data_IF_027648092695
#
_entry.id   IF_027648092695
#
_cell.length_a   1.000
_cell.length_b   1.000
_cell.length_c   1.000
_cell.angle_alpha   90.00
_cell.angle_beta   90.00
_cell.angle_gamma   90.00
#
_symmetry.space_group_name_H-M   'P 1'
#
loop_
_entity.id
_entity.type
_entity.pdbx_description
1 polymer ?
#
# COMPACT_ATOMS: atom_id res chain seq x y z
N UNK A 1 6.57 55.51 16.64
CA UNK A 1 6.58 54.63 15.16
C UNK A 1 7.13 53.22 15.23
N UNK A 2 7.10 52.70 16.10
CA UNK A 2 7.33 51.44 15.88
C UNK A 2 6.35 50.76 14.79
N UNK A 3 6.40 50.22 13.76
CA UNK A 3 5.31 48.78 13.37
C UNK A 3 6.31 47.64 12.62
N UNK A 4 6.75 46.63 13.17
CA UNK A 4 6.15 44.95 12.52
C UNK A 4 6.85 44.90 11.76
N UNK A 5 7.99 44.40 11.53
CA UNK A 5 8.36 43.16 10.88
C UNK A 5 8.27 41.61 11.30
N UNK A 6 7.43 40.89 10.89
CA UNK A 6 7.48 39.46 11.40
C UNK A 6 7.09 38.96 10.39
N UNK A 7 8.28 38.42 9.37
CA UNK A 7 9.02 37.63 8.62
C UNK A 7 8.67 35.80 9.42
N UNK A 8 7.48 35.46 8.65
CA UNK A 8 7.15 33.99 9.10
C UNK A 8 7.84 33.24 8.22
N UNK A 9 8.35 32.41 9.35
CA UNK A 9 9.59 31.09 9.20
C UNK A 9 7.80 29.93 8.39
N UNK A 10 7.56 30.29 7.50
CA UNK A 10 7.31 29.06 6.55
C UNK A 10 7.98 27.30 7.01
N UNK A 11 7.58 26.67 7.78
CA UNK A 11 7.98 25.53 8.64
C UNK A 11 7.57 24.75 7.25
N UNK A 12 9.24 24.42 6.04
CA UNK A 12 8.98 23.17 4.87
C UNK A 12 8.60 22.19 5.33
N UNK A 13 6.80 21.70 5.35
CA UNK A 13 6.98 20.46 5.98
C UNK A 13 7.49 19.43 4.94
N UNK A 14 8.68 19.00 5.53
CA UNK A 14 9.45 18.02 4.14
C UNK A 14 8.53 17.03 3.62
N UNK A 15 8.79 16.83 2.53
CA UNK A 15 8.11 15.85 1.71
C UNK A 15 8.06 14.61 2.36
N UNK A 16 7.12 13.91 2.39
CA UNK A 16 6.61 12.64 2.89
C UNK A 16 7.20 11.68 2.11
N UNK A 17 8.14 11.05 2.39
CA UNK A 17 8.38 10.03 1.76
C UNK A 17 8.09 8.65 1.55
N UNK A 18 8.06 8.99 0.24
CA UNK A 18 6.55 7.13 -0.22
C UNK A 18 7.06 5.83 0.79
N UNK A 19 6.19 5.47 1.69
CA UNK A 19 6.31 3.55 2.46
C UNK A 19 6.48 3.20 1.04
N UNK A 20 7.99 2.31 1.12
CA UNK A 20 8.38 1.27 0.53
C UNK A 20 7.22 0.19 1.04
N UNK A 21 5.65 0.45 1.08
CA UNK A 21 5.36 -0.54 1.37
C UNK A 21 5.53 -2.37 1.14
N UNK A 22 6.16 -3.17 -0.04
CA UNK A 22 6.73 -4.27 -0.52
C UNK A 22 7.62 -4.58 0.82
N UNK A 23 8.75 -3.98 1.03
CA UNK A 23 9.47 -4.14 2.47
C UNK A 23 8.71 -4.31 3.29
N UNK A 24 8.10 -3.26 3.79
CA UNK A 24 6.99 -3.34 5.04
C UNK A 24 6.55 -4.90 5.40
N UNK A 25 5.65 -4.95 3.91
CA UNK A 25 5.03 -6.18 3.91
C UNK A 25 5.43 -7.86 3.85
N UNK A 26 7.03 -7.59 3.63
CA UNK A 26 8.25 -8.58 3.53
C UNK A 26 8.05 -8.91 4.75
N UNK A 27 8.62 -7.95 5.54
CA UNK A 27 9.42 -7.71 7.14
C UNK A 27 7.62 -8.32 7.73
N UNK A 28 6.58 -8.14 7.67
CA UNK A 28 5.33 -9.12 8.21
C UNK A 28 5.39 -10.31 7.83
N UNK A 29 5.30 -10.50 6.46
CA UNK A 29 5.44 -11.90 6.08
C UNK A 29 6.16 -12.85 6.97
N UNK A 30 7.59 -12.01 6.92
CA UNK A 30 8.56 -12.80 7.92
C UNK A 30 8.31 -13.33 9.24
N UNK A 31 7.69 -12.19 9.52
CA UNK A 31 7.17 -12.08 11.22
C UNK A 31 6.22 -13.58 11.54
N UNK A 32 5.31 -13.18 10.24
CA UNK A 32 4.51 -14.63 9.97
C UNK A 32 4.82 -16.05 9.99
N UNK A 33 6.39 -16.26 9.25
CA UNK A 33 7.16 -17.41 8.89
C UNK A 33 7.86 -17.61 9.78
N UNK A 34 8.95 -16.91 10.82
CA UNK A 34 9.95 -16.47 11.59
C UNK A 34 9.42 -17.69 12.76
N UNK A 35 8.49 -17.75 13.45
CA UNK A 35 8.47 -18.73 14.70
C UNK A 35 7.28 -20.09 14.05
N UNK A 36 7.95 -21.06 14.02
CA UNK A 36 7.02 -22.56 13.98
C UNK A 36 7.16 -23.39 15.31
N UNK A 37 7.16 -22.33 16.90
CA UNK A 37 6.37 -22.72 17.54
C UNK A 37 5.59 -21.52 18.55
N UNK A 38 4.56 -22.21 19.01
CA UNK A 38 3.28 -21.63 20.14
C UNK A 38 3.22 -19.98 20.52
N UNK A 39 3.80 -19.14 19.61
CA UNK A 39 3.38 -17.46 19.99
C UNK A 39 1.74 -17.69 19.02
N UNK A 40 0.55 -17.00 19.76
CA UNK A 40 -0.44 -17.23 19.08
C UNK A 40 -0.25 -15.65 18.57
N UNK A 41 -0.87 -15.29 17.29
CA UNK A 41 -0.90 -14.45 16.58
C UNK A 41 -1.80 -13.31 17.51
N UNK A 42 -1.97 -13.25 18.56
CA UNK A 42 -2.37 -12.03 19.48
C UNK A 42 -1.12 -11.87 20.40
N UNK A 43 -0.04 -12.48 20.60
CA UNK A 43 0.91 -11.45 21.25
C UNK A 43 1.62 -10.30 20.42
N UNK A 44 1.75 -9.83 21.32
CA UNK A 44 2.24 -8.01 21.35
C UNK A 44 3.40 -8.13 20.24
N UNK A 45 2.98 -7.43 19.31
CA UNK A 45 4.11 -7.08 17.90
C UNK A 45 4.74 -5.72 18.79
N UNK A 46 5.87 -6.04 19.07
CA UNK A 46 6.92 -5.12 19.99
C UNK A 46 7.13 -3.86 18.83
N UNK A 47 7.12 -2.47 19.13
CA UNK A 47 7.28 -1.14 18.05
C UNK A 47 8.33 -1.23 17.58
N UNK A 48 9.40 -1.69 18.51
CA UNK A 48 11.01 -1.28 18.03
C UNK A 48 11.10 -2.65 17.08
N UNK A 49 10.56 -4.24 17.34
CA UNK A 49 10.60 -4.66 16.21
C UNK A 49 10.15 -4.32 14.87
N UNK A 50 8.98 -3.74 14.91
CA UNK A 50 8.33 -2.93 13.82
C UNK A 50 9.40 -2.27 12.86
N UNK A 51 10.33 -0.96 13.85
CA UNK A 51 10.96 0.16 13.29
C UNK A 51 12.25 -0.77 12.95
N UNK A 52 12.77 -1.97 13.49
CA UNK A 52 14.01 -2.87 13.05
C UNK A 52 13.71 -3.36 12.09
N UNK A 53 12.25 -3.88 11.43
CA UNK A 53 11.70 -4.08 10.35
C UNK A 53 11.58 -3.03 8.94
N UNK A 54 12.28 -1.57 9.07
CA UNK A 54 12.18 -0.61 8.70
C UNK A 54 10.57 0.09 8.38
N UNK A 55 9.79 -0.44 9.56
CA UNK A 55 8.70 0.46 9.87
C UNK A 55 8.94 1.68 10.62
N UNK A 56 8.80 2.83 9.95
CA UNK A 56 8.51 4.73 10.36
C UNK A 56 7.07 4.36 11.52
N UNK A 57 7.68 5.38 11.98
CA UNK A 57 6.05 5.75 12.93
C UNK A 57 5.03 6.11 12.47
N UNK A 58 4.96 6.68 11.43
CA UNK A 58 3.42 7.08 10.08
C UNK A 58 3.63 5.64 9.08
N UNK A 59 3.96 4.52 9.37
CA UNK A 59 3.33 3.44 9.08
C UNK A 59 2.70 2.51 9.63
N UNK A 60 3.31 2.55 11.21
CA UNK A 60 2.49 1.82 12.27
C UNK A 60 1.42 3.02 12.74
N UNK A 61 1.34 3.95 12.45
CA UNK A 61 0.31 5.07 12.53
C UNK A 61 -1.07 5.02 11.50
N UNK A 62 -0.69 4.59 10.38
CA UNK A 62 -1.34 3.94 8.78
C UNK A 62 -1.93 2.69 9.54
N UNK A 63 -1.52 1.40 9.22
CA UNK A 63 -1.84 0.45 10.07
C UNK A 63 -3.01 0.47 10.87
N UNK A 64 -2.56 1.43 12.28
CA UNK A 64 -3.70 1.47 13.34
C UNK A 64 -4.94 2.46 12.68
N UNK A 65 -4.85 3.07 11.79
CA UNK A 65 -6.07 3.97 11.56
C UNK A 65 -6.36 3.07 10.56
N UNK A 66 -6.39 2.08 10.10
CA UNK A 66 -6.82 1.17 9.19
C UNK A 66 -7.31 -0.25 9.84
N UNK A 67 -6.91 0.02 11.04
CA UNK A 67 -8.08 -0.59 11.93
C UNK A 67 -7.20 -2.23 11.84
N UNK A 68 -5.66 -2.63 11.56
CA UNK A 68 -5.26 -3.93 11.26
C UNK A 68 -4.11 -3.94 12.40
N UNK A 69 -3.76 -2.96 12.89
CA UNK A 69 -2.89 -2.69 14.35
C UNK A 69 -3.87 -1.99 15.78
N UNK A 70 -4.27 -2.54 16.81
CA UNK A 70 -4.66 -2.54 18.00
C UNK A 70 -3.62 -1.70 18.85
N UNK A 71 -3.78 -1.48 20.45
CA UNK A 71 -2.80 -1.74 21.27
C UNK A 71 -2.89 -2.31 21.94
N UNK A 72 -1.74 -3.17 22.69
CA UNK A 72 -1.83 -4.23 23.18
C UNK A 72 -2.20 -3.89 24.87
N UNK A 73 -2.65 -4.67 24.87
CA UNK A 73 -3.63 -4.84 26.27
C UNK A 73 -2.51 -4.43 27.93
N UNK A 74 -1.34 -5.22 27.79
CA UNK A 74 -0.21 -5.14 28.47
C UNK A 74 0.40 -4.17 28.66
N UNK A 75 -0.18 -2.90 27.39
CA UNK A 75 0.66 -2.03 27.39
C UNK A 75 0.64 -0.59 28.55
N UNK A 76 -0.74 -1.81 29.03
CA UNK A 76 -1.45 -0.29 30.01
C UNK A 76 -0.52 0.00 31.48
N UNK A 77 0.12 1.53 31.34
CA UNK A 77 0.65 1.92 32.47
C UNK A 77 -0.05 1.60 33.47
N UNK A 78 0.17 1.04 34.57
CA UNK A 78 -0.19 1.12 36.00
C UNK A 78 -0.96 2.41 36.63
N UNK A 79 -2.12 2.55 37.17
CA UNK A 79 -2.37 3.63 37.20
C UNK A 79 -2.01 4.85 37.97
N UNK A 80 -0.45 4.89 38.52
CA UNK A 80 0.11 5.86 39.09
C UNK A 80 0.95 6.54 38.91
N UNK A 81 1.61 6.23 37.51
CA UNK A 81 2.78 7.03 36.62
C UNK A 81 1.93 8.24 36.11
N UNK A 82 1.84 9.53 37.36
CA UNK A 82 1.94 10.51 37.00
C UNK A 82 3.23 11.44 36.05
N UNK A 83 3.97 10.78 35.12
CA UNK A 83 4.31 11.82 33.82
C UNK A 83 3.35 12.01 33.10
N UNK A 84 4.05 13.97 32.98
CA UNK A 84 2.83 14.43 31.94
C UNK A 84 3.55 14.16 30.47
N UNK A 85 4.15 13.15 29.89
CA UNK A 85 4.22 12.34 29.20
C UNK A 85 3.82 11.05 28.66
N UNK A 86 2.85 10.87 28.70
CA UNK A 86 2.30 9.50 28.31
C UNK A 86 3.33 9.00 27.20
N UNK A 87 3.90 7.86 27.65
CA UNK A 87 4.86 6.47 26.79
C UNK A 87 3.46 6.37 25.95
N UNK A 88 4.09 6.05 24.79
CA UNK A 88 3.13 5.41 23.97
C UNK A 88 2.86 3.87 24.16
N UNK A 89 2.03 3.56 23.62
CA UNK A 89 1.98 1.89 23.75
C UNK A 89 3.15 1.33 23.45
N UNK A 90 3.67 0.43 23.97
CA UNK A 90 4.61 -0.37 24.40
C UNK A 90 4.84 -1.53 23.55
N UNK A 91 3.24 -2.17 22.64
CA UNK A 91 3.37 -3.15 21.68
C UNK A 91 2.13 -2.79 21.46
N UNK A 92 1.82 -3.65 19.90
CA UNK A 92 0.86 -3.51 18.96
C UNK A 92 -0.01 -4.47 19.03
N UNK A 93 -0.65 -5.44 18.99
CA UNK A 93 -1.17 -7.15 18.54
C UNK A 93 -2.08 -6.47 17.04
N UNK A 94 -1.84 -7.82 16.36
CA UNK A 94 -2.74 -7.34 14.68
C UNK A 94 -4.07 -7.68 15.30
N UNK A 95 -5.18 -6.68 14.26
CA UNK A 95 -6.40 -7.18 14.87
C UNK A 95 -6.52 -8.48 13.99
N UNK A 96 -7.93 -9.04 14.31
CA UNK A 96 -8.33 -9.67 12.84
C UNK A 96 -8.30 -9.34 11.82
N UNK A 97 -8.85 -8.50 11.51
CA UNK A 97 -8.77 -7.71 9.83
C UNK A 97 -7.41 -7.54 9.34
N UNK A 98 -6.41 -7.16 10.26
CA UNK A 98 -5.20 -6.81 10.14
C UNK A 98 -4.36 -8.42 10.05
N UNK A 99 -4.79 -9.24 10.77
CA UNK A 99 -4.13 -10.99 10.53
C UNK A 99 -4.71 -11.23 9.09
N UNK A 100 -6.15 -11.31 8.33
CA UNK A 100 -6.63 -12.07 7.63
C UNK A 100 -5.93 -11.28 6.04
N UNK A 101 -5.97 -9.80 6.76
CA UNK A 101 -4.69 -8.85 5.62
C UNK A 101 -3.45 -9.33 5.22
N UNK A 102 -2.65 -9.74 6.32
CA UNK A 102 -1.19 -10.06 6.15
C UNK A 102 -1.32 -11.58 5.75
N UNK A 103 -2.15 -12.71 5.61
CA UNK A 103 -2.31 -13.94 5.21
C UNK A 103 -3.05 -13.48 3.89
N UNK A 104 -3.44 -13.13 3.45
CA UNK A 104 -3.64 -12.38 1.44
C UNK A 104 -2.79 -11.76 1.31
N UNK A 105 -1.80 -11.21 2.18
CA UNK A 105 -1.07 -10.93 1.26
C UNK A 105 0.64 -11.80 1.30
N UNK A 106 0.30 -12.68 2.54
CA UNK A 106 1.37 -13.84 2.23
C UNK A 106 0.61 -14.74 0.60
N UNK A 107 -0.42 -14.83 1.26
CA UNK A 107 -0.98 -15.77 -0.21
C UNK A 107 -0.63 -15.34 -1.29
N UNK A 108 -0.44 -13.81 -1.73
CA UNK A 108 -0.14 -12.69 -2.79
C UNK A 108 0.64 -13.27 -3.10
N UNK A 109 2.18 -12.55 -1.92
CA UNK A 109 3.39 -12.78 -2.19
C UNK A 109 4.26 -14.04 -1.92
N UNK A 110 3.52 -14.76 -1.49
CA UNK A 110 3.72 -16.80 -2.15
C UNK A 110 3.61 -16.65 -3.33
N UNK A 111 2.98 -15.86 -3.80
CA UNK A 111 2.58 -16.59 -5.68
C UNK A 111 3.52 -15.19 -6.00
N UNK A 112 3.42 -14.11 -5.89
CA UNK A 112 4.43 -13.76 -6.80
C UNK A 112 5.80 -13.42 -6.43
N UNK A 113 6.71 -14.28 -5.85
CA UNK A 113 8.26 -14.77 -5.70
C UNK A 113 8.19 -15.43 -5.94
N UNK A 114 9.32 -15.50 -7.10
CA UNK A 114 9.89 -17.06 -7.58
C UNK A 114 11.20 -17.12 -7.11
N UNK A 115 10.97 -17.09 -5.85
CA UNK A 115 12.18 -17.92 -4.95
C UNK A 115 12.01 -19.47 -4.77
N UNK A 116 12.68 -20.35 -6.23
CA UNK A 116 13.41 -21.46 -6.05
C UNK A 116 12.75 -23.02 -5.97
N UNK A 117 11.57 -22.62 -5.53
CA UNK A 117 10.97 -23.88 -4.94
C UNK A 117 9.51 -24.21 -5.09
N UNK A 118 9.05 -24.54 -6.67
CA UNK A 118 8.02 -25.45 -6.99
C UNK A 118 6.33 -25.06 -6.79
N UNK A 119 6.60 -23.65 -7.56
CA UNK A 119 5.68 -22.92 -7.65
C UNK A 119 4.85 -23.51 -8.76
N UNK A 120 4.00 -24.28 -9.16
CA UNK A 120 3.32 -25.20 -9.95
C UNK A 120 2.77 -23.61 -10.85
N UNK A 121 2.97 -24.28 -12.36
CA UNK A 121 2.93 -23.50 -13.66
C UNK A 121 1.13 -23.03 -13.23
N UNK A 122 -0.05 -23.91 -12.87
CA UNK A 122 -0.89 -23.43 -12.68
C UNK A 122 -1.92 -22.69 -11.26
N UNK A 123 -0.48 -22.41 -10.25
CA UNK A 123 -0.87 -21.55 -9.18
C UNK A 123 -0.88 -20.11 -9.72
N UNK A 124 0.33 -19.28 -10.75
CA UNK A 124 0.75 -18.43 -11.43
C UNK A 124 -0.22 -18.30 -12.29
N UNK A 125 -0.95 -19.34 -12.94
CA UNK A 125 -2.45 -18.79 -13.79
C UNK A 125 -3.44 -18.61 -12.73
N UNK A 126 -3.36 -18.93 -11.14
CA UNK A 126 -4.92 -18.44 -10.80
C UNK A 126 -4.42 -17.45 -10.23
N UNK A 127 -3.28 -16.70 -10.26
CA UNK A 127 -3.21 -15.39 -9.70
C UNK A 127 -3.34 -14.48 -10.61
N UNK A 128 -2.71 -14.69 -12.65
CA UNK A 128 -3.37 -14.28 -13.76
C UNK A 128 -4.78 -13.84 -13.61
N UNK A 129 -5.20 -15.05 -12.91
CA UNK A 129 -7.39 -14.68 -12.45
C UNK A 129 -8.06 -14.18 -11.26
N UNK A 130 -6.70 -13.41 -10.51
CA UNK A 130 -7.09 -12.65 -9.26
C UNK A 130 -7.60 -11.35 -10.34
N UNK A 131 -8.90 -10.79 -10.31
CA UNK A 131 -9.43 -9.65 -10.52
C UNK A 131 -9.32 -8.64 -9.33
N UNK A 132 -9.01 -7.46 -9.83
CA UNK A 132 -9.00 -6.72 -8.69
C UNK A 132 -11.08 -6.32 -8.69
N UNK A 133 -11.07 -5.85 -7.27
CA UNK A 133 -12.78 -5.88 -6.98
C UNK A 133 -12.39 -4.07 -6.35
N UNK A 134 -13.37 -3.22 -6.58
CA UNK A 134 -13.90 -1.94 -6.35
C UNK A 134 -14.87 -1.74 -5.66
N UNK A 135 -14.95 -1.37 -4.32
CA UNK A 135 -15.69 -1.32 -3.13
C UNK A 135 -16.24 0.31 -3.63
N UNK A 136 -17.56 0.57 -4.37
CA UNK A 136 -17.66 2.01 -4.07
C UNK A 136 -18.37 2.86 -2.63
N UNK A 137 -18.83 1.79 -2.06
CA UNK A 137 -19.24 2.56 -0.60
C UNK A 137 -17.94 2.29 0.47
N UNK A 138 -17.43 2.08 0.66
CA UNK A 138 -16.21 2.62 1.60
C UNK A 138 -14.81 2.85 0.76
N UNK A 139 -14.93 3.22 -0.57
CA UNK A 139 -14.09 3.56 -1.81
C UNK A 139 -12.46 3.00 -1.71
N UNK A 140 -12.52 2.03 -1.68
CA UNK A 140 -11.66 0.93 -1.38
C UNK A 140 -11.11 -0.39 -2.54
N UNK A 141 -10.05 -0.26 -3.17
CA UNK A 141 -9.62 -1.42 -4.09
C UNK A 141 -8.97 -2.16 -3.77
N UNK A 142 -9.29 -3.43 -4.02
CA UNK A 142 -8.87 -4.94 -3.51
C UNK A 142 -7.91 -5.49 -4.78
N UNK A 143 -7.43 -6.54 -4.43
CA UNK A 143 -6.87 -7.75 -5.32
C UNK A 143 -6.82 -8.85 -4.60
N UNK A 144 -8.25 -9.68 -4.40
CA UNK A 144 -8.55 -10.74 -3.58
C UNK A 144 -8.93 -10.04 -2.13
N UNK A 145 -8.53 -10.68 -1.15
CA UNK A 145 -8.53 -10.08 -0.13
C UNK A 145 -7.39 -8.57 0.17
N UNK A 146 -6.64 -8.51 -0.41
CA UNK A 146 -5.40 -7.27 -0.51
C UNK A 146 -5.99 -6.15 -0.42
N UNK A 147 -5.97 -5.02 0.43
CA UNK A 147 -5.85 -3.85 -0.01
C UNK A 147 -5.36 -2.92 -0.62
N UNK A 148 -5.47 -2.77 -2.18
CA UNK A 148 -4.45 -2.03 -2.77
C UNK A 148 -4.12 -0.64 -2.35
N UNK A 149 -5.70 -0.24 -2.36
CA UNK A 149 -5.57 1.12 -1.60
C UNK A 149 -6.93 1.88 -1.75
N UNK A 150 -6.91 2.87 -0.68
CA UNK A 150 -8.15 3.61 0.02
C UNK A 150 -7.98 5.12 -0.18
N UNK A 151 -8.98 5.92 -0.72
CA UNK A 151 -9.34 7.07 -0.94
C UNK A 151 -10.21 7.79 0.13
N UNK A 152 -9.09 8.63 1.29
CA UNK A 152 -9.67 9.28 2.29
C UNK A 152 -10.16 10.87 1.59
N UNK A 153 -10.10 10.69 0.02
CA UNK A 153 -10.55 12.29 0.05
C UNK A 153 -11.18 12.28 -1.37
N UNK A 154 -11.82 12.53 -2.15
CA UNK A 154 -12.59 12.85 -3.30
C UNK A 154 -11.96 12.72 -4.58
N UNK A 155 -11.80 11.65 -5.09
CA UNK A 155 -11.16 11.42 -6.21
C UNK A 155 -11.66 11.00 -7.46
N UNK A 156 -12.64 11.90 -7.94
CA UNK A 156 -13.56 11.66 -8.82
C UNK A 156 -12.99 11.15 -10.06
N UNK A 157 -12.46 11.07 -10.98
CA UNK A 157 -11.35 10.98 -12.09
C UNK A 157 -11.05 9.34 -11.73
N UNK A 158 -10.14 9.03 -10.80
CA UNK A 158 -9.70 7.93 -10.33
C UNK A 158 -10.99 6.82 -10.00
N UNK A 159 -11.99 7.29 -9.20
CA UNK A 159 -13.66 6.62 -8.86
C UNK A 159 -13.89 6.49 -10.20
N UNK A 160 -14.22 7.01 -11.04
CA UNK A 160 -14.83 6.63 -12.46
C UNK A 160 -14.16 5.66 -13.17
N UNK A 161 -12.93 5.62 -13.09
CA UNK A 161 -11.78 4.96 -14.09
C UNK A 161 -12.28 3.78 -13.29
N UNK A 162 -12.04 3.51 -11.91
CA UNK A 162 -12.48 2.09 -11.00
C UNK A 162 -14.14 1.30 -10.97
N UNK A 163 -14.80 2.43 -11.37
CA UNK A 163 -16.16 2.08 -11.42
C UNK A 163 -16.90 1.24 -12.62
N UNK A 164 -16.18 1.96 -13.52
CA UNK A 164 -15.76 1.70 -15.20
C UNK A 164 -15.39 0.18 -15.18
N UNK A 165 -14.16 -0.24 -14.65
CA UNK A 165 -13.54 -1.71 -14.24
C UNK A 165 -14.79 -2.28 -13.52
N UNK A 166 -15.38 -1.93 -12.52
CA UNK A 166 -16.11 -3.10 -11.84
C UNK A 166 -17.64 -3.39 -12.30
N UNK A 167 -17.94 -2.19 -13.34
CA UNK A 167 -19.06 -2.10 -13.81
C UNK A 167 -19.42 -3.39 -15.01
N UNK A 168 -18.39 -3.36 -16.08
CA UNK A 168 -17.21 -4.23 -16.90
C UNK A 168 -16.83 -5.60 -16.67
N UNK A 169 -17.44 -5.90 -14.86
CA UNK A 169 -15.97 -7.07 -14.30
C UNK A 169 -14.72 -7.29 -14.72
N UNK A 170 -14.09 -6.23 -14.47
CA UNK A 170 -12.78 -5.43 -14.73
C UNK A 170 -11.93 -6.60 -16.21
N UNK A 171 -12.94 -6.04 -16.81
CA UNK A 171 -11.56 -6.85 -18.73
C UNK A 171 -10.27 -6.05 -18.35
N UNK A 172 -9.46 -6.57 -19.28
CA UNK A 172 -7.68 -6.16 -19.58
C UNK A 172 -7.64 -4.82 -19.76
N UNK A 173 -8.95 -4.01 -20.22
CA UNK A 173 -8.83 -2.43 -20.84
C UNK A 173 -10.33 -2.19 -20.99
N UNK A 174 -10.60 -1.29 -20.36
CA UNK A 174 -12.24 -0.17 -20.54
C UNK A 174 -11.87 0.76 -21.47
N UNK A 175 -12.39 0.95 -22.01
CA UNK A 175 -12.88 2.61 -22.69
C UNK A 175 -12.75 4.11 -21.90
N UNK A 176 -11.63 4.98 -21.96
CA UNK A 176 -11.66 6.03 -21.51
C UNK A 176 -13.17 6.76 -20.93
N UNK A 177 -13.26 6.80 -19.74
CA UNK A 177 -14.23 6.82 -18.57
C UNK A 177 -14.89 8.05 -18.70
N UNK A 178 -13.61 9.10 -18.70
CA UNK A 178 -13.80 10.46 -17.90
C UNK A 178 -14.10 11.35 -18.82
N UNK A 179 -15.04 12.60 -18.31
CA UNK A 179 -15.82 13.17 -18.98
C UNK A 179 -14.74 14.40 -19.63
N UNK A 180 -15.12 14.37 -21.21
CA UNK A 180 -14.18 15.70 -21.66
C UNK A 180 -14.30 16.95 -21.05
N UNK A 181 -13.19 17.63 -20.92
CA UNK A 181 -12.96 18.92 -20.41
C UNK A 181 -12.52 19.69 -21.41
N UNK A 182 -13.23 21.00 -21.21
CA UNK A 182 -12.89 22.08 -22.89
C UNK A 182 -11.49 22.42 -22.20
N UNK A 183 -11.06 22.60 -23.18
CA UNK A 183 -9.69 23.38 -23.05
C UNK A 183 -8.17 22.29 -22.49
N UNK A 184 -8.89 20.86 -22.47
CA UNK A 184 -8.14 20.26 -22.11
C UNK A 184 -7.86 19.01 -22.59
N UNK A 185 -6.18 18.38 -23.17
CA UNK A 185 -5.96 17.31 -24.04
C UNK A 185 -6.74 16.22 -22.88
N UNK A 186 -7.39 15.39 -23.71
CA UNK A 186 -7.79 13.79 -23.34
C UNK A 186 -6.96 13.02 -22.92
N UNK A 187 -5.67 12.77 -24.01
CA UNK A 187 -4.77 12.01 -23.47
C UNK A 187 -3.74 12.43 -22.10
N UNK A 188 -3.88 13.41 -22.04
CA UNK A 188 -3.23 14.52 -20.59
C UNK A 188 -3.62 14.31 -19.24
N UNK A 189 -4.78 14.34 -19.50
CA UNK A 189 -5.66 13.90 -18.13
C UNK A 189 -6.00 12.80 -18.32
N UNK A 190 -6.17 12.05 -19.41
CA UNK A 190 -5.99 10.18 -18.63
C UNK A 190 -4.82 9.45 -18.16
N UNK A 191 -4.09 10.33 -18.80
CA UNK A 191 -2.15 9.75 -18.01
C UNK A 191 -2.15 10.41 -16.74
N UNK A 192 -2.80 11.55 -16.31
CA UNK A 192 -2.39 12.64 -14.71
C UNK A 192 -3.14 11.37 -14.04
N UNK A 193 -4.44 10.54 -14.51
CA UNK A 193 -5.67 10.30 -14.03
C UNK A 193 -4.99 8.66 -13.65
N UNK A 194 -4.48 7.68 -14.43
CA UNK A 194 -3.67 7.00 -14.72
C UNK A 194 -2.17 6.80 -13.74
N UNK A 195 -1.65 7.82 -13.36
CA UNK A 195 -0.03 8.31 -13.03
C UNK A 195 -1.03 8.17 -11.15
N UNK A 196 -2.27 9.06 -11.08
CA UNK A 196 -2.16 8.90 -10.06
C UNK A 196 -2.73 7.76 -9.31
N UNK A 197 -3.56 6.70 -10.06
CA UNK A 197 -4.21 5.80 -9.32
C UNK A 197 -2.61 4.52 -9.05
N UNK A 198 -1.59 4.72 -10.43
CA UNK A 198 -0.73 3.80 -9.78
C UNK A 198 0.06 4.83 -8.35
N UNK A 199 -0.30 5.61 -8.57
CA UNK A 199 0.53 6.57 -7.03
C UNK A 199 -0.21 5.97 -5.40
N UNK A 200 0.36 6.03 -4.45
CA UNK A 200 -0.25 5.56 -3.33
C UNK A 200 -1.06 5.08 -3.29
N UNK A 201 -0.54 3.42 -3.86
CA UNK A 201 -1.27 2.15 -3.22
C UNK A 201 -0.10 2.06 -2.05
N UNK A 202 -1.50 1.24 -1.27
CA UNK A 202 -0.78 0.83 -0.21
C UNK A 202 0.32 -0.26 -0.50
N UNK A 203 -0.45 -1.20 -1.46
CA UNK A 203 0.71 -2.51 -2.06
C UNK A 203 0.84 -2.45 -3.45
N UNK A 204 1.64 -2.08 -4.15
CA UNK A 204 2.16 -2.10 -5.86
C UNK A 204 2.05 -3.02 -6.51
N UNK A 205 0.72 -3.72 -5.93
CA UNK A 205 0.69 -5.09 -6.70
C UNK A 205 -0.30 -5.22 -8.17
N UNK A 206 -1.23 -3.98 -8.53
CA UNK A 206 -1.91 -3.23 -9.44
C UNK A 206 -1.18 -2.18 -9.98
N UNK A 207 -1.10 -2.47 -11.45
CA UNK A 207 -0.12 -1.34 -12.65
C UNK A 207 -2.03 -0.88 -13.52
N UNK A 208 -1.77 0.28 -13.32
CA UNK A 208 -2.65 0.91 -14.53
C UNK A 208 -1.87 1.11 -15.50
N UNK A 209 -2.56 1.13 -16.71
CA UNK A 209 -1.40 1.29 -18.09
C UNK A 209 -2.77 2.69 -18.88
N UNK A 210 -2.27 3.18 -19.85
CA UNK A 210 -2.72 3.91 -21.26
C UNK A 210 -1.99 2.94 -22.26
N UNK A 211 -3.14 3.28 -23.18
CA UNK A 211 -2.94 2.70 -24.58
C UNK A 211 -1.96 3.83 -25.61
N UNK A 212 -1.52 4.58 -24.83
CA UNK A 212 -0.39 5.24 -25.66
C UNK A 212 -1.56 6.53 -26.42
N UNK A 213 -2.64 5.81 -26.72
CA UNK A 213 -3.70 7.18 -27.73
C UNK A 213 -4.67 7.84 -26.46
N UNK A 214 -4.72 7.71 -25.84
CA UNK A 214 -5.78 7.88 -24.18
C UNK A 214 -6.81 8.09 -24.51
N UNK A 215 -7.71 6.85 -25.04
CA UNK A 215 -8.97 6.32 -25.45
C UNK A 215 -9.31 4.77 -24.63
N UNK A 216 -8.65 4.68 -24.29
CA UNK A 216 -8.37 3.20 -23.00
C UNK A 216 -7.53 3.67 -21.93
N UNK A 217 -8.01 2.81 -20.67
CA UNK A 217 -7.15 2.10 -19.60
C UNK A 217 -7.05 0.78 -19.58
N UNK A 218 -6.10 -0.14 -19.43
CA UNK A 218 -5.63 -1.00 -19.08
C UNK A 218 -5.36 -1.34 -17.79
N UNK A 219 -4.90 -3.03 -16.99
CA UNK A 219 -4.83 -3.19 -16.05
C UNK A 219 -4.00 -4.14 -15.62
N UNK A 220 -2.91 -4.75 -14.86
CA UNK A 220 -2.16 -5.47 -14.84
C UNK A 220 -1.68 -6.31 -13.64
N UNK A 221 -1.51 -7.06 -13.12
CA UNK A 221 -0.69 -7.44 -12.01
C UNK A 221 0.85 -7.17 -12.01
N UNK A 222 1.38 -6.57 -11.19
CA UNK A 222 2.75 -6.27 -11.14
C UNK A 222 3.59 -7.42 -10.53
N UNK A 223 3.93 -8.52 -11.29
CA UNK A 223 5.04 -9.59 -10.51
C UNK A 223 6.03 -8.56 -9.76
N UNK A 224 6.39 -8.87 -8.41
CA UNK A 224 7.11 -8.05 -7.64
C UNK A 224 8.50 -8.35 -8.19
N UNK A 225 8.76 -7.23 -8.48
CA UNK A 225 10.54 -7.27 -9.29
C UNK A 225 11.04 -7.00 -7.98
N UNK A 226 11.63 -7.82 -8.29
CA UNK A 226 13.41 -7.69 -7.28
C UNK A 226 14.12 -6.24 -7.42
N UNK A 227 13.77 -5.40 -6.92
CA UNK A 227 14.72 -4.33 -7.46
C UNK A 227 16.02 -4.62 -6.28
N UNK A 228 16.38 -5.41 -7.26
CA UNK A 228 18.36 -5.77 -7.16
C UNK A 228 18.82 -5.92 -7.77
N UNK A 229 19.10 -6.15 -9.05
CA UNK A 229 20.01 -6.05 -10.11
C UNK A 229 19.76 -5.70 -11.71
N UNK A 230 20.49 -3.95 -11.36
CA UNK A 230 20.53 -3.46 -12.44
C UNK A 230 21.72 -2.30 -12.08
N UNK A 231 22.90 -2.53 -11.18
CA UNK A 231 23.89 -2.06 -10.69
C UNK A 231 25.04 -3.23 -11.38
N UNK A 232 25.24 -3.66 -12.40
CA UNK A 232 26.47 -4.21 -12.69
C UNK A 232 26.22 -3.39 -14.04
N UNK A 233 27.84 -3.01 -14.60
CA UNK A 233 28.18 -2.88 -16.10
C UNK A 233 28.40 -0.75 -16.52
N UNK A 234 29.22 -0.47 -15.00
CA UNK A 234 29.55 0.65 -15.58
C UNK A 234 30.61 1.58 -14.81
N UNK A 235 31.75 0.85 -14.23
CA UNK A 235 32.66 1.20 -13.77
C UNK A 235 33.45 -0.02 -13.96
N UNK A 236 34.72 0.56 -15.34
CA UNK A 236 36.31 0.24 -15.03
C UNK A 236 36.13 -1.53 -15.78
N UNK A 237 36.73 -1.68 -16.60
CA UNK A 237 37.62 -2.30 -17.00
C UNK A 237 38.87 -1.73 -17.53
N UNK A 238 39.94 -1.82 -17.15
CA UNK A 238 41.39 -1.31 -17.71
C UNK A 238 41.73 -1.03 -18.81
#
# INVERSE_FOLDING_TARGET
MEELSAEGRHKRRGARVPVDWGRAIESLGRLLKAKPDDRPLTAPIDVTWLRRCGFRQAHIDELFHIGWLQPSSESRPPAQSRSKRTPGPRGYVLTEAGRQAVRGLEKVMAWAVPQGFGARSSDLQKVRQLKPRWDGLTRELFVGPVLVKRYRVPAPNQIRVLEAFEEEDWPEWVFDPLPPVARVNSKRRLHDTINRLNRGQLVAILRFCGDGTGTRVGWQLRPETSDTEVEATDRGMP
#
